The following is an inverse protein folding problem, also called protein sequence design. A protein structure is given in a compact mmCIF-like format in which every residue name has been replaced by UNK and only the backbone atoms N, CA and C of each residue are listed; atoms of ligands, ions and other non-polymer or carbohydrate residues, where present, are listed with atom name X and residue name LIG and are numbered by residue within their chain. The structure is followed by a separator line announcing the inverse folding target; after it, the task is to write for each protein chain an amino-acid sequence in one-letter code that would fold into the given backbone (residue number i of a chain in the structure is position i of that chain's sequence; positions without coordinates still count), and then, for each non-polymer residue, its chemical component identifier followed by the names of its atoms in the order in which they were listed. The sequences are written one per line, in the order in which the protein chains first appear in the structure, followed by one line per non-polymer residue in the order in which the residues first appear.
data_IF_027480095914
#
_entry.id   IF_027480095914
#
_cell.length_a   1.000
_cell.length_b   1.000
_cell.length_c   1.000
_cell.angle_alpha   90.00
_cell.angle_beta   90.00
_cell.angle_gamma   90.00
#
_symmetry.space_group_name_H-M   'P 1'
#
loop_
_entity.id
_entity.type
_entity.pdbx_description
1 polymer ?
#
# COMPACT_ATOMS: atom_id res chain seq x y z
N UNK A 1 -4.58 44.30 43.34
CA UNK A 1 -3.90 43.17 42.07
C UNK A 1 -4.84 42.22 42.10
N UNK A 2 -5.97 42.08 41.36
CA UNK A 2 -6.45 40.99 41.05
C UNK A 2 -5.99 40.51 39.37
N UNK A 3 -5.17 39.58 39.66
CA UNK A 3 -5.05 38.80 38.15
C UNK A 3 -6.32 38.07 37.42
N UNK A 4 -6.95 38.96 36.74
CA UNK A 4 -8.24 38.37 35.60
C UNK A 4 -7.10 37.21 34.70
N UNK A 5 -7.52 36.03 35.23
CA UNK A 5 -6.20 34.95 34.45
C UNK A 5 -7.90 34.62 33.15
N UNK A 6 -7.47 35.21 32.28
CA UNK A 6 -8.41 34.80 30.92
C UNK A 6 -8.04 33.88 30.39
N UNK A 7 -8.71 32.49 30.97
CA UNK A 7 -8.98 30.96 30.53
C UNK A 7 -9.64 31.26 29.21
N UNK A 8 -9.06 30.83 27.96
CA UNK A 8 -9.67 31.25 26.67
C UNK A 8 -11.41 30.58 26.62
N UNK A 9 -11.59 30.48 26.11
CA UNK A 9 -12.89 29.87 25.77
C UNK A 9 -12.84 28.24 25.58
N UNK A 10 -13.85 27.56 26.24
CA UNK A 10 -13.77 26.61 26.57
C UNK A 10 -14.32 25.63 24.87
N UNK A 11 -13.32 24.76 24.37
CA UNK A 11 -13.79 24.16 22.96
C UNK A 11 -15.26 23.22 23.28
N UNK A 12 -15.97 23.66 22.05
CA UNK A 12 -17.50 23.07 22.34
C UNK A 12 -17.48 21.60 21.87
N UNK A 13 -18.39 20.92 22.27
CA UNK A 13 -18.60 19.19 22.25
C UNK A 13 -18.36 19.16 20.58
N UNK A 14 -18.64 19.59 19.79
CA UNK A 14 -18.51 19.56 18.44
C UNK A 14 -16.90 20.20 18.11
N UNK A 15 -16.40 20.62 18.71
CA UNK A 15 -15.26 20.80 17.90
C UNK A 15 -14.21 19.75 19.13
N UNK A 16 -14.33 19.05 20.19
CA UNK A 16 -13.77 18.33 20.36
C UNK A 16 -14.02 16.90 19.75
N UNK A 17 -15.06 16.61 19.42
CA UNK A 17 -15.15 15.42 18.73
C UNK A 17 -14.63 15.41 17.50
N UNK A 18 -14.68 16.47 16.59
CA UNK A 18 -13.90 17.26 15.57
C UNK A 18 -11.91 16.51 15.56
N UNK A 19 -11.56 17.42 17.03
CA UNK A 19 -10.26 16.86 17.08
C UNK A 19 -9.67 15.76 16.93
N UNK A 20 -10.75 14.75 17.99
CA UNK A 20 -10.15 13.37 18.18
C UNK A 20 -10.60 12.98 16.73
N UNK A 21 -11.33 12.95 15.83
CA UNK A 21 -11.96 13.09 14.75
C UNK A 21 -10.28 12.79 14.03
N UNK A 22 -9.41 14.01 14.26
CA UNK A 22 -8.22 14.54 12.99
C UNK A 22 -7.38 14.10 13.68
N UNK A 23 -7.24 13.39 15.10
CA UNK A 23 -6.19 12.77 15.90
C UNK A 23 -6.31 10.92 15.61
N UNK A 24 -7.22 10.63 14.73
CA UNK A 24 -7.69 9.41 14.67
C UNK A 24 -7.33 9.27 12.89
N UNK A 25 -7.61 10.38 12.02
CA UNK A 25 -7.06 10.14 10.65
C UNK A 25 -5.68 10.44 10.91
N UNK A 26 -4.96 11.08 11.51
CA UNK A 26 -3.23 11.45 11.36
C UNK A 26 -2.26 10.05 11.58
N UNK A 27 -2.95 8.95 12.76
CA UNK A 27 -2.79 7.36 13.03
C UNK A 27 -3.15 6.49 12.11
N UNK A 28 -3.92 6.80 10.75
CA UNK A 28 -4.81 6.00 10.05
C UNK A 28 -3.96 6.50 8.39
N UNK A 29 -3.61 4.83 7.77
CA UNK A 29 -3.14 5.00 6.86
C UNK A 29 -4.27 4.32 5.53
N UNK A 30 -4.26 5.04 4.23
CA UNK A 30 -4.82 4.75 3.35
C UNK A 30 -4.02 3.49 2.51
N UNK A 31 -4.35 2.22 2.41
CA UNK A 31 -3.59 1.26 1.93
C UNK A 31 -3.94 0.90 0.49
N UNK A 32 -3.46 1.25 -0.83
CA UNK A 32 -3.84 1.08 -2.20
C UNK A 32 -3.17 -0.15 -2.90
N UNK A 33 -3.83 -0.75 -4.08
CA UNK A 33 -3.19 -1.98 -4.90
C UNK A 33 -2.91 -3.10 -4.28
N UNK A 34 -4.28 -3.32 -3.21
CA UNK A 34 -3.84 -4.62 -2.53
C UNK A 34 -4.30 -5.87 -3.24
N UNK A 35 -4.26 -7.48 -2.96
CA UNK A 35 -4.72 -8.34 -3.66
C UNK A 35 -6.39 -8.49 -3.43
N UNK A 36 -6.92 -8.72 -4.05
CA UNK A 36 -8.74 -9.04 -3.39
C UNK A 36 -8.41 -10.43 -2.75
N UNK A 37 -7.56 -11.44 -2.66
CA UNK A 37 -7.26 -12.32 -1.53
C UNK A 37 -6.69 -12.26 -0.13
N UNK A 38 -6.14 -10.58 -0.39
CA UNK A 38 -5.58 -10.53 1.48
C UNK A 38 -6.58 -10.47 2.33
N UNK A 39 -6.53 -10.78 3.28
CA UNK A 39 -7.56 -10.73 4.85
C UNK A 39 -6.85 -9.44 5.68
N UNK A 40 -7.56 -9.10 7.01
CA UNK A 40 -7.60 -8.08 7.68
C UNK A 40 -6.43 -8.75 8.49
N UNK A 41 -6.38 -10.06 8.36
CA UNK A 41 -5.44 -11.19 9.52
C UNK A 41 -3.99 -10.63 8.81
N UNK A 42 -3.49 -10.99 7.12
CA UNK A 42 -2.44 -10.69 6.22
C UNK A 42 -2.24 -9.45 6.38
N UNK A 43 -3.09 -8.32 6.42
CA UNK A 43 -3.02 -6.89 6.81
C UNK A 43 -2.30 -6.76 7.54
N UNK A 44 -2.68 -7.31 8.95
CA UNK A 44 -2.19 -6.72 10.43
C UNK A 44 -0.72 -7.06 10.54
N UNK A 45 -0.66 -8.60 10.46
CA UNK A 45 1.03 -9.40 10.31
C UNK A 45 1.69 -8.58 9.38
N UNK A 46 1.45 -8.54 8.57
CA UNK A 46 2.49 -7.44 7.39
C UNK A 46 2.82 -6.13 7.75
N UNK A 47 1.58 -5.56 8.81
CA UNK A 47 1.97 -4.39 9.19
C UNK A 47 2.98 -4.27 11.05
N UNK A 48 2.46 -5.03 11.49
CA UNK A 48 2.76 -5.69 12.64
C UNK A 48 4.49 -5.23 13.01
N UNK A 49 5.07 -5.46 12.05
CA UNK A 49 6.86 -5.05 11.70
C UNK A 49 7.33 -3.51 12.46
N UNK A 50 6.28 -3.02 11.35
CA UNK A 50 6.10 -1.35 12.13
C UNK A 50 5.86 -0.60 13.27
N UNK A 51 4.67 -1.71 13.99
CA UNK A 51 3.87 -1.01 15.00
C UNK A 51 2.43 -2.05 15.28
N UNK A 52 1.82 -1.81 16.13
CA UNK A 52 0.88 -1.93 16.50
C UNK A 52 -0.54 -1.86 15.36
N UNK A 53 -1.29 -2.36 15.05
CA UNK A 53 -2.80 -2.00 14.68
C UNK A 53 -3.60 -2.03 15.53
N UNK A 54 -4.64 -1.55 15.37
CA UNK A 54 -5.88 -1.17 15.96
C UNK A 54 -6.68 -1.40 15.36
N UNK A 55 -7.19 -0.87 13.99
CA UNK A 55 -8.08 -1.34 13.40
C UNK A 55 -8.05 -1.18 11.58
N UNK A 56 -8.65 -1.91 11.09
CA UNK A 56 -8.53 -2.24 9.73
C UNK A 56 -10.40 -2.36 8.89
N UNK A 57 -9.93 -1.74 7.96
CA UNK A 57 -11.82 -1.16 7.46
C UNK A 57 -11.33 -1.44 6.27
N UNK A 58 -12.06 -2.49 5.15
CA UNK A 58 -12.16 -2.32 3.93
C UNK A 58 -12.93 -1.60 3.37
N UNK A 59 -12.96 -0.83 2.39
CA UNK A 59 -13.54 0.03 1.91
C UNK A 59 -14.20 -0.58 1.09
N UNK A 60 -15.91 -0.31 1.00
CA UNK A 60 -16.82 -1.20 0.16
C UNK A 60 -16.05 -0.52 -1.54
N UNK A 61 -16.09 -1.47 -2.53
CA UNK A 61 -15.54 -0.92 -3.77
C UNK A 61 -16.49 -1.10 -4.68
N UNK A 62 -17.29 -0.15 -5.75
CA UNK A 62 -17.78 -0.37 -6.49
C UNK A 62 -17.77 -1.60 -7.91
N UNK A 63 -18.14 -2.78 -7.61
CA UNK A 63 -17.87 -3.38 -8.58
C UNK A 63 -16.93 -3.68 -9.80
N UNK A 64 -15.95 -2.82 -9.78
CA UNK A 64 -15.07 -3.10 -11.20
C UNK A 64 -13.48 -2.96 -10.51
N UNK A 65 -13.12 -3.16 -9.22
CA UNK A 65 -11.81 -2.86 -8.77
C UNK A 65 -10.98 -4.60 -8.96
N UNK A 66 -10.00 -4.33 -9.31
CA UNK A 66 -8.97 -5.40 -9.14
C UNK A 66 -8.21 -5.41 -8.18
N UNK A 67 -8.16 -4.50 -7.47
CA UNK A 67 -7.49 -4.37 -5.77
C UNK A 67 -8.47 -4.19 -4.92
N UNK A 68 -8.21 -4.25 -3.92
CA UNK A 68 -8.69 -3.51 -2.45
C UNK A 68 -8.24 -2.25 -1.49
N UNK A 69 -9.05 -1.34 -1.67
CA UNK A 69 -8.19 -0.30 -1.00
C UNK A 69 -9.05 -0.62 0.47
N UNK A 70 -7.74 0.10 1.66
CA UNK A 70 -7.88 -0.16 3.50
C UNK A 70 -7.40 1.07 3.96
N UNK A 71 -8.51 1.30 4.74
CA UNK A 71 -7.99 2.11 5.78
C UNK A 71 -7.34 1.58 7.50
N UNK A 72 -5.95 1.70 7.69
CA UNK A 72 -5.52 0.71 8.76
C UNK A 72 -5.07 2.09 10.01
N UNK A 73 -5.54 1.47 10.98
CA UNK A 73 -5.26 2.73 12.25
C UNK A 73 -4.27 2.23 12.70
N UNK A 74 -3.69 2.91 12.88
CA UNK A 74 -1.81 2.49 13.95
C UNK A 74 -2.22 3.14 14.96
N UNK A 75 -1.14 2.30 16.29
CA UNK A 75 -1.26 3.03 17.28
C UNK A 75 -0.95 4.50 18.00
N UNK A 76 0.42 4.83 17.24
CA UNK A 76 0.90 6.23 16.91
C UNK A 76 0.56 6.62 15.76
N UNK A 77 0.94 8.17 15.81
CA UNK A 77 1.16 8.76 14.53
C UNK A 77 2.87 8.57 13.74
N UNK A 78 3.74 8.17 14.67
CA UNK A 78 5.13 8.07 14.20
C UNK A 78 4.80 6.13 13.43
N UNK A 79 4.14 5.47 14.04
CA UNK A 79 4.11 4.17 13.05
C UNK A 79 3.75 4.31 12.21
N UNK A 80 2.91 5.46 11.88
CA UNK A 80 1.95 5.49 10.50
C UNK A 80 3.08 5.98 9.64
N UNK A 81 3.54 7.00 10.09
CA UNK A 81 4.89 7.78 9.07
C UNK A 81 5.87 6.77 8.85
N UNK A 82 6.31 5.84 10.09
CA UNK A 82 7.44 4.82 9.68
C UNK A 82 6.97 3.92 8.61
N UNK A 83 5.75 3.38 8.57
CA UNK A 83 5.78 2.30 7.80
C UNK A 83 5.27 3.12 5.60
N UNK A 84 4.60 4.89 5.79
CA UNK A 84 4.59 5.41 4.69
C UNK A 84 6.50 5.38 3.90
N UNK A 85 7.23 5.95 4.80
CA UNK A 85 8.57 6.06 4.88
C UNK A 85 9.32 4.72 4.08
N UNK A 86 9.07 3.77 4.87
CA UNK A 86 9.00 2.31 4.58
C UNK A 86 8.33 2.29 3.28
N UNK A 87 7.88 2.45 3.00
CA UNK A 87 6.75 2.07 1.69
C UNK A 87 7.60 3.11 0.45
N UNK A 88 8.04 4.01 0.86
CA UNK A 88 8.35 4.99 0.24
C UNK A 88 10.31 4.39 -0.36
N UNK A 89 11.03 3.58 0.40
CA UNK A 89 12.02 3.00 0.11
C UNK A 89 11.78 2.27 -0.67
N UNK A 90 11.52 1.37 -0.12
CA UNK A 90 11.55 -0.22 -0.25
C UNK A 90 9.82 -0.89 -1.07
N UNK A 91 9.34 -1.76 -1.72
CA UNK A 91 8.49 -2.36 -2.55
C UNK A 91 7.66 -2.91 -1.14
N UNK A 92 6.77 -2.56 -0.47
CA UNK A 92 5.79 -3.51 0.27
C UNK A 92 5.18 -4.44 0.12
N UNK A 93 5.45 -5.63 0.10
CA UNK A 93 4.95 -6.96 -0.23
C UNK A 93 3.68 -7.22 0.46
N UNK A 94 2.14 -7.63 0.44
CA UNK A 94 1.18 -7.86 1.32
C UNK A 94 0.34 -9.23 0.54
N UNK A 95 0.12 -10.61 1.09
CA UNK A 95 -0.34 -11.55 1.01
C UNK A 95 0.52 -12.33 -0.61
N UNK A 96 1.75 -12.40 -0.40
CA UNK A 96 2.56 -13.62 -0.91
C UNK A 96 2.84 -13.48 -2.34
N UNK A 97 2.21 -12.16 -3.08
CA UNK A 97 2.12 -12.07 -4.37
C UNK A 97 2.94 -10.92 -4.83
N UNK A 98 3.86 -11.02 -5.51
CA UNK A 98 4.80 -10.30 -5.65
C UNK A 98 4.28 -8.41 -6.53
N UNK A 99 3.67 -8.42 -5.71
CA UNK A 99 2.27 -6.94 -5.87
C UNK A 99 3.02 -5.74 -4.97
N UNK A 100 3.39 -5.17 -5.40
CA UNK A 100 4.36 -3.34 -4.36
C UNK A 100 2.74 -2.51 -3.85
N UNK A 101 2.21 -2.82 -2.96
CA UNK A 101 1.56 -2.23 -1.83
C UNK A 101 1.90 -0.35 -2.06
N UNK A 102 0.86 0.60 -2.96
CA UNK A 102 1.10 1.61 -2.31
C UNK A 102 0.69 2.04 -0.87
N UNK A 103 0.85 2.75 -0.19
CA UNK A 103 0.66 3.40 1.01
C UNK A 103 0.86 5.14 1.02
N UNK A 104 -0.31 5.76 1.44
CA UNK A 104 -0.19 6.72 1.65
C UNK A 104 -1.00 7.37 3.35
N UNK A 105 -1.00 8.42 3.42
CA UNK A 105 -1.66 8.86 4.94
C UNK A 105 -2.96 9.48 4.02
N UNK A 106 -4.54 8.80 5.43
CA UNK A 106 -5.10 8.90 5.20
C UNK A 106 -5.77 10.65 5.21
N UNK A 107 -7.15 10.71 4.46
CA UNK A 107 -7.43 12.09 3.85
C UNK A 107 -9.00 11.86 5.18
N UNK A 108 -9.05 12.88 5.35
CA UNK A 108 -10.09 13.07 5.64
C UNK A 108 -11.82 12.89 5.14
N UNK A 109 -11.93 13.11 4.30
CA UNK A 109 -12.99 12.52 3.46
C UNK A 109 -13.01 11.30 2.44
N UNK A 110 -12.04 10.54 3.46
CA UNK A 110 -12.19 8.93 2.86
C UNK A 110 -13.02 8.30 4.00
N UNK A 111 -13.29 8.88 5.39
CA UNK A 111 -14.03 8.43 6.24
C UNK A 111 -15.39 8.71 5.96
N UNK A 112 -16.54 7.37 6.15
CA UNK A 112 -18.09 7.75 6.35
C UNK A 112 -18.44 8.17 7.75
N UNK A 113 -17.31 7.91 8.73
CA UNK A 113 -17.88 8.68 10.20
C UNK A 113 -17.68 10.03 10.45
N UNK A 114 -17.19 11.02 9.41
CA UNK A 114 -16.24 12.21 9.83
C UNK A 114 -17.83 12.90 10.06
N UNK A 115 -17.31 13.90 11.58
CA UNK A 115 -18.08 14.98 11.63
C UNK A 115 -18.08 16.15 10.89
N UNK A 116 -19.17 17.20 10.95
CA UNK A 116 -19.05 18.37 10.16
C UNK A 116 -17.77 19.05 10.51
N UNK A 117 -17.19 19.84 9.89
CA UNK A 117 -15.96 20.78 10.16
C UNK A 117 -16.53 21.86 10.56
N UNK A 118 -16.12 21.98 12.01
CA UNK A 118 -16.63 23.61 12.78
C UNK A 118 -16.97 25.07 11.82
N UNK A 119 -17.64 25.54 11.89
CA UNK A 119 -17.74 26.84 11.11
C UNK A 119 -17.95 26.47 10.00
N UNK A 120 -17.98 25.53 9.36
CA UNK A 120 -18.76 25.16 7.36
C UNK A 120 -20.29 25.58 7.85
N UNK A 121 -21.07 26.21 6.85
CA UNK A 121 -21.67 26.10 6.65
C UNK A 121 -21.75 25.93 5.03
N UNK A 122 -22.64 24.69 4.74
CA UNK A 122 -22.44 24.42 3.08
C UNK A 122 -24.32 24.85 2.58
N UNK A 123 -24.39 25.83 1.94
CA UNK A 123 -25.62 26.14 1.62
C UNK A 123 -25.84 25.80 0.02
N UNK A 124 -27.13 25.43 -0.56
CA UNK A 124 -27.27 24.90 -1.52
C UNK A 124 -28.09 25.34 -2.41
N UNK A 125 -27.90 26.09 -3.75
CA UNK A 125 -28.76 26.54 -4.56
C UNK A 125 -28.82 26.31 -6.01
N UNK A 126 -30.25 25.59 -6.16
CA UNK A 126 -29.94 25.36 -7.67
C UNK A 126 -30.46 26.38 -9.02
N UNK A 127 -29.27 26.33 -9.96
CA UNK A 127 -29.14 27.22 -10.93
C UNK A 127 -29.91 26.93 -11.88
N UNK A 128 -30.73 28.22 -12.81
CA UNK A 128 -32.10 27.82 -13.59
C UNK A 128 -30.98 28.30 -15.00
N UNK A 129 -31.45 27.83 -16.30
CA UNK A 129 -31.34 28.67 -17.27
C UNK A 129 -30.94 29.96 -18.08
N UNK A 130 -31.53 30.45 -17.30
CA UNK A 130 -31.72 32.20 -17.50
C UNK A 130 -30.37 32.83 -16.74
N UNK A 131 -29.50 32.40 -15.92
CA UNK A 131 -28.70 32.67 -14.83
C UNK A 131 -27.01 32.57 -15.71
N UNK A 132 -26.33 33.49 -15.43
CA UNK A 132 -24.45 33.89 -15.98
C UNK A 132 -23.87 32.29 -15.77
N UNK A 133 -24.37 31.74 -14.04
CA UNK A 133 -23.95 30.68 -13.77
C UNK A 133 -24.05 29.46 -14.00
N UNK A 134 -25.26 29.08 -15.06
CA UNK A 134 -25.43 28.14 -15.69
C UNK A 134 -24.91 28.03 -16.97
N UNK A 135 -24.43 29.10 -17.83
CA UNK A 135 -23.16 28.93 -18.49
C UNK A 135 -21.97 28.46 -18.17
N UNK A 136 -21.63 28.93 -17.26
CA UNK A 136 -20.55 28.33 -16.80
C UNK A 136 -20.82 27.11 -16.03
N UNK A 137 -21.82 26.68 -15.61
CA UNK A 137 -22.18 25.09 -15.11
C UNK A 137 -22.17 24.53 -15.95
N UNK A 138 -22.30 24.81 -17.28
CA UNK A 138 -22.24 24.21 -18.51
C UNK A 138 -20.71 23.96 -19.09
N UNK A 139 -19.79 25.20 -19.00
CA UNK A 139 -19.01 24.60 -19.68
C UNK A 139 -17.91 23.73 -18.59
N UNK A 140 -17.60 23.78 -17.51
CA UNK A 140 -17.81 22.77 -16.08
C UNK A 140 -18.23 21.20 -16.49
N UNK A 141 -19.51 21.08 -16.89
CA UNK A 141 -19.52 19.96 -17.15
C UNK A 141 -18.84 19.29 -18.43
N UNK A 142 -19.07 20.06 -19.26
CA UNK A 142 -18.44 19.65 -20.61
C UNK A 142 -16.69 19.29 -20.10
N UNK A 143 -16.19 20.01 -19.65
CA UNK A 143 -14.45 19.62 -18.92
C UNK A 143 -14.41 18.37 -18.18
N UNK A 144 -15.66 18.38 -17.11
CA UNK A 144 -15.72 16.77 -16.60
C UNK A 144 -16.24 15.61 -17.09
N UNK A 145 -16.95 15.48 -18.59
CA UNK A 145 -17.39 14.47 -19.01
C UNK A 145 -16.17 14.16 -19.77
N UNK A 146 -15.11 15.32 -20.45
CA UNK A 146 -13.96 14.88 -21.18
C UNK A 146 -12.81 14.36 -20.13
N UNK A 147 -12.70 14.94 -18.90
CA UNK A 147 -11.89 14.17 -17.78
C UNK A 147 -12.05 12.90 -17.62
N UNK A 148 -13.52 12.46 -17.11
CA UNK A 148 -14.15 11.16 -17.10
C UNK A 148 -13.56 10.03 -18.21
N UNK A 149 -13.80 10.75 -19.71
CA UNK A 149 -13.17 9.76 -20.70
C UNK A 149 -12.07 9.39 -20.64
N UNK A 150 -11.41 10.74 -20.38
CA UNK A 150 -9.59 10.73 -20.64
C UNK A 150 -9.36 9.60 -19.43
N UNK A 151 -9.82 10.06 -17.88
CA UNK A 151 -9.48 9.10 -17.09
C UNK A 151 -9.79 7.10 -17.30
N UNK A 152 -11.01 7.09 -17.56
CA UNK A 152 -11.64 5.78 -17.94
C UNK A 152 -10.67 4.70 -19.41
N UNK A 153 -9.85 6.33 -20.47
CA UNK A 153 -9.44 5.91 -22.04
C UNK A 153 -7.49 4.98 -20.62
N UNK A 154 -7.17 6.13 -19.63
CA UNK A 154 -5.66 5.69 -18.96
C UNK A 154 -5.95 4.86 -17.92
N UNK A 155 -7.44 4.16 -17.49
CA UNK A 155 -7.25 2.99 -16.53
C UNK A 155 -7.33 1.95 -17.42
N UNK A 156 -7.51 2.08 -18.31
CA UNK A 156 -7.95 0.80 -19.24
C UNK A 156 -6.43 0.51 -19.97
N UNK A 157 -6.08 1.60 -20.80
CA UNK A 157 -4.69 1.60 -20.81
C UNK A 157 -3.27 0.39 -20.06
N UNK A 158 -3.52 1.21 -18.65
CA UNK A 158 -2.69 0.98 -17.57
C UNK A 158 -2.72 -0.44 -17.42
N UNK A 159 -4.72 -0.83 -17.43
CA UNK A 159 -4.80 -2.70 -17.11
C UNK A 159 -3.94 -3.51 -18.10
N UNK A 160 -4.02 -2.92 -19.16
CA UNK A 160 -3.26 -3.73 -20.30
C UNK A 160 -1.45 -3.60 -20.40
N UNK A 161 -1.39 -2.75 -20.02
CA UNK A 161 0.16 -2.90 -19.57
C UNK A 161 0.71 -3.71 -18.59
N UNK A 162 -0.47 -3.59 -16.93
CA UNK A 162 -0.04 -4.63 -16.01
C UNK A 162 -0.47 -6.12 -16.59
N UNK A 163 -1.46 -6.47 -16.99
CA UNK A 163 -1.61 -7.76 -17.98
C UNK A 163 -0.32 -8.20 -18.84
N UNK A 164 0.36 -7.56 -19.88
CA UNK A 164 1.49 -7.85 -20.61
C UNK A 164 2.52 -7.71 -19.04
N UNK A 165 2.66 -7.15 -17.81
CA UNK A 165 3.72 -7.25 -17.08
C UNK A 165 4.09 -8.81 -16.72
N UNK A 166 2.34 -8.54 -16.29
CA UNK A 166 2.04 -10.28 -15.48
C UNK A 166 2.31 -11.09 -16.44
N UNK A 167 2.42 -11.03 -17.74
CA UNK A 167 2.74 -12.17 -18.44
C UNK A 167 4.05 -12.47 -18.28
N UNK A 168 4.62 -11.41 -18.71
CA UNK A 168 6.47 -11.35 -18.41
C UNK A 168 6.89 -12.15 -17.31
N UNK A 169 6.60 -11.51 -16.64
CA UNK A 169 6.54 -12.04 -15.17
C UNK A 169 6.43 -13.69 -15.15
N UNK A 170 5.11 -13.96 -15.59
CA UNK A 170 4.87 -15.79 -15.19
C UNK A 170 5.70 -16.57 -16.10
N UNK A 171 5.90 -15.94 -17.43
CA UNK A 171 7.19 -16.69 -18.21
C UNK A 171 8.31 -16.61 -17.61
N UNK A 172 8.93 -15.36 -16.81
CA UNK A 172 10.22 -15.50 -16.34
C UNK A 172 10.03 -16.62 -14.98
N UNK A 173 9.02 -16.56 -13.97
CA UNK A 173 9.13 -17.51 -12.76
C UNK A 173 8.92 -19.01 -13.18
N UNK A 174 8.39 -19.31 -14.98
CA UNK A 174 8.71 -20.21 -14.97
C UNK A 174 9.80 -20.99 -15.90
N UNK A 175 10.61 -20.30 -16.48
CA UNK A 175 12.19 -20.32 -16.59
C UNK A 175 13.01 -20.56 -15.60
N UNK A 176 12.54 -19.73 -14.81
CA UNK A 176 13.64 -19.95 -13.06
C UNK A 176 13.43 -20.90 -12.97
N UNK A 177 12.22 -21.83 -12.61
CA UNK A 177 11.51 -22.92 -12.28
C UNK A 177 11.95 -24.07 -13.30
N UNK A 178 12.04 -24.05 -14.24
CA UNK A 178 12.65 -25.13 -15.41
C UNK A 178 14.31 -24.90 -14.75
N UNK A 179 15.29 -24.06 -14.83
CA UNK A 179 16.77 -23.83 -14.64
C UNK A 179 17.09 -24.77 -13.74
N UNK A 180 16.23 -24.18 -12.08
CA UNK A 180 16.04 -24.92 -10.84
C UNK A 180 16.23 -26.26 -11.11
N UNK A 181 15.18 -27.38 -11.59
CA UNK A 181 14.76 -28.12 -12.25
C UNK A 181 16.04 -29.21 -12.65
N UNK A 182 16.80 -28.33 -13.59
CA UNK A 182 17.79 -29.06 -14.76
C UNK A 182 18.75 -29.05 -13.87
N UNK A 183 18.84 -28.13 -12.51
CA UNK A 183 20.39 -27.78 -11.43
C UNK A 183 20.30 -29.37 -11.00
N UNK A 184 18.89 -29.18 -10.73
CA UNK A 184 18.74 -30.22 -8.95
C UNK A 184 18.57 -31.87 -9.67
N UNK A 185 18.51 -32.11 -11.35
CA UNK A 185 18.61 -33.26 -11.95
C UNK A 185 20.18 -33.12 -12.24
N UNK A 186 21.32 -32.26 -12.49
CA UNK A 186 22.35 -32.28 -12.70
C UNK A 186 23.43 -32.34 -11.24
N UNK A 187 22.97 -31.94 -10.65
CA UNK A 187 23.43 -32.11 -9.14
C UNK A 187 22.88 -33.58 -8.51
N UNK A 188 21.90 -34.29 -8.62
CA UNK A 188 21.62 -36.03 -8.84
C UNK A 188 22.95 -36.52 -9.31
N UNK A 189 22.75 -36.52 -10.39
CA UNK A 189 23.54 -37.12 -11.30
C UNK A 189 25.13 -36.74 -11.15
N UNK A 190 25.48 -36.05 -10.59
CA UNK A 190 26.95 -35.40 -10.07
C UNK A 190 27.40 -36.37 -8.47
N UNK A 191 26.10 -36.70 -8.24
CA UNK A 191 26.19 -36.71 -6.95
C UNK A 191 26.54 -38.87 -6.90
N UNK A 192 25.73 -39.13 -8.17
CA UNK A 192 25.34 -40.59 -8.66
C UNK A 192 27.27 -40.86 -9.15
N UNK A 193 27.87 -39.87 -9.89
CA UNK A 193 28.74 -40.68 -10.19
C UNK A 193 30.28 -40.27 -9.27
N UNK A 194 29.71 -38.89 -8.27
CA UNK A 194 30.70 -39.54 -7.16
C UNK A 194 31.00 -40.29 -6.57
N UNK A 195 29.63 -40.78 -6.07
CA UNK A 195 29.20 -42.15 -5.32
C UNK A 195 30.12 -43.67 -6.59
N UNK A 196 29.68 -43.07 -7.44
CA UNK A 196 30.27 -44.29 -8.26
C UNK A 196 32.28 -44.38 -8.32
N UNK A 197 33.05 -43.16 -7.89
CA UNK A 197 34.19 -42.73 -8.41
C UNK A 197 34.49 -43.20 -6.89
N UNK A 198 34.28 -43.45 -5.58
CA UNK A 198 34.35 -43.49 -4.13
C UNK A 198 34.63 -42.06 -4.02
N UNK A 199 34.55 -40.38 -4.51
CA UNK A 199 34.56 -39.34 -4.22
C UNK A 199 34.09 -38.67 -3.22
N UNK A 200 33.92 -37.96 -2.27
CA UNK A 200 33.72 -37.13 -1.29
C UNK A 200 33.27 -35.81 -1.89
N UNK A 201 31.82 -35.88 -2.26
CA UNK A 201 31.41 -34.40 -3.14
C UNK A 201 30.52 -33.27 -2.02
N UNK A 202 31.19 -32.47 -1.46
CA UNK A 202 30.83 -31.69 -0.75
C UNK A 202 30.14 -30.48 -1.35
N UNK A 203 29.03 -29.69 -1.79
CA UNK A 203 28.36 -28.59 -2.44
C UNK A 203 28.28 -27.52 -1.65
N UNK A 204 28.79 -27.87 0.25
CA UNK A 204 29.25 -26.58 0.33
C UNK A 204 30.66 -25.90 0.12
N UNK A 205 31.40 -26.36 -0.55
CA UNK A 205 32.72 -25.53 -0.29
C UNK A 205 32.61 -24.92 -1.75
N UNK A 206 31.43 -25.26 -2.71
CA UNK A 206 31.50 -24.59 -4.03
C UNK A 206 31.65 -22.96 -3.65
N UNK A 207 31.02 -22.83 -3.05
CA UNK A 207 30.32 -21.05 -3.15
C UNK A 207 31.06 -20.30 -2.38
N UNK A 208 32.05 -20.94 -1.33
CA UNK A 208 33.31 -20.52 -0.67
C UNK A 208 34.27 -19.91 -0.83
N UNK A 209 35.09 -18.86 -1.40
CA UNK A 209 35.82 -18.53 -2.10
C UNK A 209 37.34 -19.20 -1.01
N UNK A 210 38.09 -20.38 -1.46
CA UNK A 210 39.10 -21.14 -0.56
C UNK A 210 39.92 -20.17 0.17
N UNK A 211 40.13 -18.85 -0.57
CA UNK A 211 40.69 -17.83 0.12
C UNK A 211 40.35 -16.87 1.48
N UNK A 212 39.24 -17.20 2.17
CA UNK A 212 38.53 -16.42 3.03
C UNK A 212 39.18 -16.98 4.69
N UNK A 213 39.16 -18.59 4.70
CA UNK A 213 39.23 -19.39 5.74
C UNK A 213 40.74 -19.33 5.67
N UNK A 214 41.53 -18.97 4.88
CA UNK A 214 43.43 -19.17 5.18
C UNK A 214 43.96 -17.71 6.37
N UNK A 215 42.77 -16.49 6.66
CA UNK A 215 43.21 -15.52 7.57
C UNK A 215 42.70 -15.60 8.63
N UNK A 216 41.69 -16.35 9.38
CA UNK A 216 41.11 -16.61 10.45
C UNK A 216 42.53 -17.48 11.04
N UNK A 217 43.29 -17.75 10.82
CA UNK A 217 44.45 -19.04 11.31
C UNK A 217 45.70 -18.08 11.68
N UNK A 218 46.04 -16.69 12.10
CA UNK A 218 46.69 -15.84 11.95
C UNK A 218 46.34 -14.72 12.82
N UNK A 219 45.88 -14.65 13.83
CA UNK A 219 46.14 -13.98 15.14
C UNK A 219 46.17 -14.80 16.48
#
# INVERSE_FOLDING_TARGET
MEGSSSRGPRPSASEQEYAKFLEKVSRTLYIDNLGFRVTKAMIRSGLDQFGKVVGVEILPEDNLSTSLCVLVEMATEKDAESVIEAARELPLLIGGMPRPVRVLPAEPEMFEDRPVPPGQKIEFRWVYPGEPEFVSGGAYKEILDRHEREAEMLMQLQQEEELKLLRKQNQSLRDIVKTHDTLESAKRETKKLADAYGLKFDWKTLGSDPGSDARRKSL
#
